data_IF_942870809656
#
_entry.id   IF_942870809656
#
_cell.length_a   1.000
_cell.length_b   1.000
_cell.length_c   1.000
_cell.angle_alpha   90.00
_cell.angle_beta   90.00
_cell.angle_gamma   90.00
#
_symmetry.space_group_name_H-M   'P 1'
#
loop_
_entity.id
_entity.type
_entity.pdbx_description
1 polymer ?
#
# COMPACT_ATOMS: atom_id res chain seq x y z
N UNK A 1 2.60 12.07 -1.58
CA UNK A 1 1.20 10.88 -1.78
C UNK A 1 2.01 9.58 -1.84
N UNK A 2 1.15 8.63 -0.55
CA UNK A 2 1.65 7.84 -0.38
C UNK A 2 0.52 6.64 -0.48
N UNK A 3 0.60 4.61 -0.13
CA UNK A 3 -0.31 4.10 -0.34
C UNK A 3 -0.29 3.77 1.11
N UNK A 4 -1.49 3.39 1.85
CA UNK A 4 -1.07 2.38 3.25
C UNK A 4 -2.11 1.52 2.97
N UNK A 5 -1.72 0.03 3.09
CA UNK A 5 -2.43 -1.14 3.34
C UNK A 5 -3.58 -1.20 3.59
N UNK A 6 -4.03 -0.96 4.67
CA UNK A 6 -5.39 -0.67 4.94
C UNK A 6 -5.80 -0.13 4.75
N UNK A 7 -5.73 1.31 4.63
CA UNK A 7 -6.74 2.30 3.90
C UNK A 7 -6.53 2.59 2.30
N UNK A 8 -5.96 1.76 1.66
CA UNK A 8 -6.50 1.24 0.47
C UNK A 8 -7.41 0.32 -0.03
N UNK A 9 -7.21 -0.74 0.73
CA UNK A 9 -8.31 -1.93 1.22
C UNK A 9 -9.56 -1.36 1.32
N UNK A 10 -9.86 -0.72 2.69
CA UNK A 10 -10.82 0.44 2.95
C UNK A 10 -11.36 0.94 1.59
N UNK A 11 -10.80 2.01 1.50
CA UNK A 11 -11.75 2.70 0.54
C UNK A 11 -11.89 2.15 -1.20
N UNK A 12 -11.66 0.89 -1.10
CA UNK A 12 -12.06 0.04 -2.71
C UNK A 12 -13.21 -0.95 -1.83
N UNK A 13 -13.42 -1.43 -0.79
CA UNK A 13 -14.46 -2.45 -0.04
C UNK A 13 -15.92 -1.66 -0.31
N UNK A 14 -16.31 -0.47 -0.71
CA UNK A 14 -17.55 -0.03 -0.81
C UNK A 14 -18.06 -0.49 -2.16
N UNK A 15 -17.08 -0.66 -2.53
CA UNK A 15 -17.82 -0.56 -4.81
C UNK A 15 -17.24 -2.27 -4.32
N UNK A 16 -16.93 -2.71 -3.64
CA UNK A 16 -17.03 -4.25 -3.96
C UNK A 16 -18.24 -5.23 -4.60
N UNK A 17 -19.27 -4.54 -3.93
CA UNK A 17 -20.64 -5.64 -4.21
C UNK A 17 -21.11 -5.09 -5.96
N UNK A 18 -20.23 -4.27 -6.49
CA UNK A 18 -20.54 -3.80 -8.26
C UNK A 18 -19.07 -4.01 -9.05
N UNK A 19 -18.01 -5.08 -8.23
CA UNK A 19 -17.25 -5.87 -9.37
C UNK A 19 -17.76 -6.80 -10.27
N UNK A 20 -18.72 -7.49 -10.15
CA UNK A 20 -19.07 -8.55 -10.57
C UNK A 20 -19.53 -8.10 -11.85
N UNK A 21 -20.34 -6.98 -12.72
CA UNK A 21 -20.76 -6.27 -13.43
C UNK A 21 -20.74 -5.01 -13.98
N UNK A 22 -19.21 -4.73 -13.23
CA UNK A 22 -18.42 -3.87 -14.21
C UNK A 22 -16.89 -4.57 -14.44
N UNK A 23 -16.11 -4.95 -15.63
CA UNK A 23 -15.20 -5.51 -16.05
C UNK A 23 -14.15 -4.70 -15.59
N UNK A 24 -14.25 -2.87 -15.47
CA UNK A 24 -13.41 -1.51 -15.57
C UNK A 24 -13.15 -1.92 -13.94
N UNK A 25 -14.25 -1.52 -13.09
CA UNK A 25 -13.89 -1.95 -11.15
C UNK A 25 -13.26 -3.17 -11.14
N UNK A 26 -13.53 -4.26 -11.82
CA UNK A 26 -13.10 -5.29 -10.96
C UNK A 26 -11.11 -5.33 -11.88
N UNK A 27 -10.95 -4.66 -12.93
CA UNK A 27 -9.55 -4.46 -13.77
C UNK A 27 -8.98 -2.95 -12.30
N UNK A 28 -9.23 -2.35 -11.83
CA UNK A 28 -9.36 -1.68 -10.69
C UNK A 28 -8.77 -2.79 -9.50
N UNK A 29 -9.60 -3.41 -8.97
CA UNK A 29 -9.42 -4.33 -7.89
C UNK A 29 -8.26 -4.87 -7.96
N UNK A 30 -8.05 -5.70 -9.22
CA UNK A 30 -6.45 -6.65 -10.00
C UNK A 30 -5.54 -5.94 -9.84
N UNK A 31 -5.80 -4.61 -10.06
CA UNK A 31 -4.87 -3.87 -9.90
C UNK A 31 -3.79 -3.31 -8.85
N UNK A 32 -4.87 -3.08 -8.00
CA UNK A 32 -4.73 -2.64 -6.01
C UNK A 32 -4.23 -4.12 -5.11
N UNK A 33 -4.54 -5.63 -6.12
CA UNK A 33 -4.35 -6.21 -5.32
C UNK A 33 -3.16 -6.68 -5.90
N UNK A 34 -2.54 -6.51 -6.90
CA UNK A 34 -0.99 -6.24 -7.17
C UNK A 34 -0.54 -5.71 -7.05
N UNK A 35 -0.52 -4.53 -6.29
CA UNK A 35 -0.12 -3.50 -6.12
C UNK A 35 0.53 -3.52 -4.53
N UNK A 36 -0.49 -4.02 -3.64
CA UNK A 36 -0.18 -5.01 -2.15
C UNK A 36 0.60 -5.40 -2.23
N UNK A 37 0.59 -6.66 -3.45
CA UNK A 37 0.94 -7.91 -2.97
C UNK A 37 2.80 -7.67 -3.27
N UNK A 38 3.10 -6.62 -4.19
CA UNK A 38 4.39 -5.86 -4.45
C UNK A 38 4.69 -4.86 -3.29
N UNK A 39 4.01 -4.22 -2.95
CA UNK A 39 4.53 -3.46 -1.33
C UNK A 39 4.85 -4.20 -0.53
N UNK A 40 3.58 -5.71 0.15
CA UNK A 40 4.33 -6.82 1.00
C UNK A 40 5.78 -7.30 0.89
N UNK A 41 5.93 -7.45 -0.47
CA UNK A 41 7.44 -7.87 -1.17
C UNK A 41 8.43 -6.92 -0.50
N UNK A 42 8.35 -5.96 -1.23
CA UNK A 42 9.31 -4.71 -0.71
C UNK A 42 9.63 -4.72 0.76
N UNK A 43 8.56 -4.73 1.71
CA UNK A 43 8.66 -5.10 3.16
C UNK A 43 7.51 -5.06 3.23
N UNK A 44 7.26 -6.56 4.20
CA UNK A 44 6.12 -6.60 5.17
C UNK A 44 5.67 -6.13 6.56
N UNK A 45 6.90 -5.43 6.97
CA UNK A 45 7.01 -4.37 8.06
C UNK A 45 6.78 -3.09 7.79
N UNK A 46 6.34 -2.76 6.75
CA UNK A 46 5.55 -1.74 6.16
C UNK A 46 4.24 -1.03 6.40
N UNK A 47 3.67 -0.51 6.63
CA UNK A 47 2.27 0.47 6.68
C UNK A 47 1.80 0.90 5.43
N UNK A 48 3.10 1.67 4.56
CA UNK A 48 2.66 2.66 3.86
C UNK A 48 4.03 2.68 2.73
N UNK A 49 3.51 3.23 1.38
CA UNK A 49 4.73 2.71 0.22
C UNK A 49 4.47 4.00 -0.53
N UNK A 50 5.59 4.16 -1.34
CA UNK A 50 5.77 5.05 -2.46
C UNK A 50 5.23 4.47 -3.94
N UNK A 51 4.49 4.85 -4.55
CA UNK A 51 4.40 4.89 -5.71
C UNK A 51 5.71 4.22 -7.04
N UNK A 52 6.68 4.54 -6.93
CA UNK A 52 8.22 4.41 -7.58
C UNK A 52 8.66 3.53 -6.60
N UNK A 53 8.57 1.87 -6.33
CA UNK A 53 9.92 1.05 -5.78
C UNK A 53 10.86 1.21 -5.69
N UNK A 54 11.59 2.47 -6.16
CA UNK A 54 12.92 2.80 -6.01
C UNK A 54 13.30 4.16 -5.27
N UNK A 55 12.17 4.70 -5.12
CA UNK A 55 12.19 6.44 -4.59
C UNK A 55 12.28 5.92 -2.88
N UNK A 56 12.90 7.67 -2.04
CA UNK A 56 12.59 6.98 -0.95
C UNK A 56 11.73 7.44 -0.35
N UNK A 57 11.30 7.82 0.65
CA UNK A 57 10.46 8.20 1.68
C UNK A 57 10.51 9.93 1.47
N UNK A 58 9.59 10.16 0.96
CA UNK A 58 8.95 11.86 1.00
C UNK A 58 8.02 12.35 2.37
N UNK A 59 7.56 11.46 3.30
CA UNK A 59 7.20 11.82 4.04
C UNK A 59 8.23 12.46 5.19
N UNK A 60 8.16 13.94 5.66
CA UNK A 60 9.35 14.69 6.69
C UNK A 60 9.42 13.47 7.87
N UNK A 61 8.10 13.15 8.52
CA UNK A 61 8.45 12.45 9.87
C UNK A 61 8.65 10.99 9.46
N UNK A 62 8.84 10.29 8.64
CA UNK A 62 9.44 9.10 8.31
C UNK A 62 11.22 9.32 8.27
N UNK A 63 11.35 9.99 7.88
CA UNK A 63 12.54 10.12 7.34
C UNK A 63 13.27 10.43 8.52
N UNK A 64 13.42 10.78 9.88
CA UNK A 64 14.28 10.58 11.31
C UNK A 64 13.94 9.17 11.88
N UNK A 65 12.74 8.51 11.50
CA UNK A 65 12.19 7.09 12.32
C UNK A 65 13.68 6.21 11.85
N UNK A 66 13.88 5.59 13.74
CA UNK A 66 15.14 4.78 13.80
C UNK A 66 14.80 3.56 13.39
N UNK A 67 14.62 3.08 11.79
CA UNK A 67 14.38 2.24 11.60
C UNK A 67 15.34 1.65 9.91
N UNK A 68 14.94 0.36 9.88
CA UNK A 68 15.70 0.24 8.55
C UNK A 68 14.32 0.73 7.31
N UNK A 69 14.90 1.89 6.49
CA UNK A 69 14.12 2.40 5.63
C UNK A 69 14.47 1.54 4.22
N UNK A 70 13.31 1.23 3.42
CA UNK A 70 13.66 0.81 2.38
C UNK A 70 13.04 1.04 0.69
N UNK A 71 13.84 1.48 -0.23
CA UNK A 71 13.38 2.17 -1.49
C UNK A 71 11.93 1.36 -1.20
N UNK A 72 10.78 2.37 -1.75
CA UNK A 72 9.20 1.92 -2.04
C UNK A 72 8.93 2.03 -0.89
N UNK A 73 9.52 2.11 0.42
CA UNK A 73 8.67 2.35 1.67
C UNK A 73 8.35 3.51 2.20
N UNK A 74 7.17 4.15 2.28
CA UNK A 74 6.53 5.56 2.87
C UNK A 74 7.05 5.58 4.19
N UNK A 75 6.62 4.85 4.99
CA UNK A 75 6.53 4.88 6.06
C UNK A 75 6.79 3.05 6.71
N UNK A 76 7.60 3.13 7.40
CA UNK A 76 7.41 1.53 8.67
C UNK A 76 7.17 1.21 9.49
N UNK A 77 5.79 1.88 9.85
CA UNK A 77 5.26 1.57 11.10
C UNK A 77 4.25 0.00 11.32
N UNK A 78 5.50 -1.26 12.18
CA UNK A 78 4.31 -2.51 11.71
C UNK A 78 3.22 -2.45 12.11
N UNK A 79 2.05 -2.80 11.60
CA UNK A 79 0.77 -2.62 11.90
C UNK A 79 0.16 -4.06 11.52
N UNK A 80 -0.36 -5.00 12.47
CA UNK A 80 -0.80 -6.26 12.07
C UNK A 80 -2.25 -6.35 10.96
N UNK A 81 -2.80 -5.15 11.07
CA UNK A 81 -3.94 -5.02 10.34
C UNK A 81 -3.52 -4.89 8.79
N UNK A 82 -2.16 -4.39 8.36
CA UNK A 82 -2.00 -4.10 7.11
C UNK A 82 -1.60 -5.19 6.38
N UNK A 83 -1.68 -6.51 7.51
CA UNK A 83 -1.64 -7.93 6.28
C UNK A 83 -2.81 -8.68 6.59
N UNK A 84 -4.00 -8.15 6.85
CA UNK A 84 -5.48 -8.58 7.05
C UNK A 84 -6.06 -8.53 6.00
#
# INVERSE_FOLDING_TARGET
PCLWLRDSSAQLAPYLHLVRDDPVLRTLFHGLIALQARSILIDPYANAFMEDPSARTNLGWAKDDKTEMKPGVAERKWEIDSLC
#
